data_IF_131571956949
#
_entry.id   IF_131571956949
#
_cell.length_a   1.000
_cell.length_b   1.000
_cell.length_c   1.000
_cell.angle_alpha   90.00
_cell.angle_beta   90.00
_cell.angle_gamma   90.00
#
_symmetry.space_group_name_H-M   'P 1'
#
loop_
_entity.id
_entity.type
_entity.pdbx_description
1 polymer ?
#
# COMPACT_ATOMS: atom_id res chain seq x y z
N UNK A 1 71.39 8.44 1.35
CA UNK A 1 70.70 7.66 2.60
C UNK A 1 69.50 6.48 2.70
N UNK A 2 69.67 5.33 2.44
CA UNK A 2 68.31 4.38 1.86
C UNK A 2 67.11 4.94 2.90
N UNK A 3 66.03 4.56 2.46
CA UNK A 3 64.64 4.11 3.26
C UNK A 3 63.83 3.82 2.02
N UNK A 4 63.84 2.34 1.31
CA UNK A 4 63.30 1.33 1.92
C UNK A 4 61.83 1.28 1.92
N UNK A 5 61.42 0.80 0.88
CA UNK A 5 59.79 0.25 0.40
C UNK A 5 59.73 -1.32 1.10
N UNK A 6 58.57 -1.84 1.90
CA UNK A 6 58.63 -2.89 2.48
C UNK A 6 56.56 -3.24 2.33
N UNK A 7 56.58 -3.93 1.39
CA UNK A 7 55.78 -3.98 0.35
C UNK A 7 55.16 -6.33 1.41
N UNK A 8 54.14 -5.52 2.55
CA UNK A 8 53.97 -6.62 3.58
C UNK A 8 52.67 -7.85 2.30
N UNK A 9 53.32 -8.61 1.60
CA UNK A 9 52.48 -9.92 0.90
C UNK A 9 51.61 -10.42 2.23
N UNK A 10 50.38 -10.41 2.11
CA UNK A 10 49.18 -10.67 2.44
C UNK A 10 48.46 -12.29 1.56
N UNK A 11 49.07 -13.30 2.25
CA UNK A 11 48.54 -14.52 1.53
C UNK A 11 46.90 -14.88 1.52
N UNK A 12 46.65 -15.48 0.60
CA UNK A 12 45.13 -15.43 0.22
C UNK A 12 45.16 -17.05 0.70
N UNK A 13 44.55 -17.69 2.02
CA UNK A 13 44.03 -18.43 2.11
C UNK A 13 42.41 -19.08 1.42
N UNK A 14 42.81 -19.32 1.04
CA UNK A 14 41.68 -19.98 0.19
C UNK A 14 41.22 -21.32 1.26
N UNK A 15 39.73 -21.54 1.46
CA UNK A 15 38.97 -21.84 2.18
C UNK A 15 38.57 -22.91 1.29
N UNK A 16 38.82 -23.99 0.84
CA UNK A 16 37.34 -24.83 0.01
C UNK A 16 36.42 -25.31 0.81
N UNK A 17 35.23 -25.28 0.02
CA UNK A 17 34.18 -25.54 0.31
C UNK A 17 33.98 -26.44 -0.05
N UNK A 18 33.66 -27.64 0.55
CA UNK A 18 33.19 -28.77 0.12
C UNK A 18 31.48 -29.35 0.05
N UNK A 19 31.37 -29.53 -1.60
CA UNK A 19 29.89 -29.71 -1.67
C UNK A 19 29.91 -30.81 -1.44
N UNK A 20 28.66 -31.56 -0.57
CA UNK A 20 28.31 -33.18 -0.92
C UNK A 20 27.21 -33.20 -1.42
N UNK A 21 27.09 -33.37 -2.96
CA UNK A 21 26.16 -33.29 -3.07
C UNK A 21 25.08 -35.19 -2.82
N UNK A 22 24.40 -35.27 -2.28
CA UNK A 22 23.76 -36.66 -2.84
C UNK A 22 22.61 -36.90 -3.49
N UNK A 23 22.77 -38.05 -4.69
CA UNK A 23 22.05 -38.47 -5.31
C UNK A 23 20.88 -39.42 -4.87
N UNK A 24 19.80 -39.42 -4.36
CA UNK A 24 18.96 -40.38 -4.25
C UNK A 24 18.02 -40.44 -5.74
N UNK A 25 17.90 -41.42 -6.30
CA UNK A 25 17.49 -41.99 -7.42
C UNK A 25 16.18 -42.65 -7.03
N UNK A 26 14.69 -42.30 -6.93
CA UNK A 26 14.03 -43.57 -6.82
C UNK A 26 13.07 -42.57 -8.07
N UNK A 27 12.80 -44.11 -9.04
CA UNK A 27 11.44 -44.46 -10.09
C UNK A 27 10.93 -44.68 -9.77
N UNK A 28 9.62 -43.85 -10.50
CA UNK A 28 8.46 -44.59 -10.09
C UNK A 28 7.32 -44.19 -11.41
N UNK A 29 6.72 -45.07 -12.33
CA UNK A 29 6.01 -44.90 -13.84
C UNK A 29 4.58 -44.97 -13.15
N UNK A 30 3.86 -44.38 -13.71
CA UNK A 30 2.07 -44.61 -13.80
C UNK A 30 1.85 -43.21 -15.11
N UNK A 31 2.08 -43.85 -16.37
CA UNK A 31 0.76 -43.30 -17.09
C UNK A 31 -0.64 -43.52 -17.03
N UNK A 32 -1.53 -42.67 -16.99
CA UNK A 32 -2.94 -42.80 -17.63
C UNK A 32 -2.93 -41.73 -18.63
N UNK A 33 -3.11 -42.12 -19.71
CA UNK A 33 -3.42 -41.79 -21.68
C UNK A 33 -5.00 -41.69 -20.84
N UNK A 34 -5.84 -40.94 -21.15
CA UNK A 34 -7.05 -40.57 -22.04
C UNK A 34 -7.53 -39.36 -21.75
N UNK A 35 -8.42 -38.72 -22.80
CA UNK A 35 -8.73 -38.96 -24.16
C UNK A 35 -9.22 -37.61 -24.99
N UNK A 36 -8.96 -37.02 -25.93
CA UNK A 36 -9.50 -35.87 -26.16
C UNK A 36 -10.84 -36.44 -26.55
N UNK A 37 -12.07 -35.35 -26.43
CA UNK A 37 -12.98 -35.14 -26.85
C UNK A 37 -13.20 -33.82 -27.37
N UNK A 38 -12.98 -33.57 -28.40
CA UNK A 38 -13.76 -32.89 -29.98
C UNK A 38 -15.07 -32.85 -30.07
N UNK A 39 -15.71 -32.02 -29.64
CA UNK A 39 -17.16 -31.73 -30.01
C UNK A 39 -17.29 -30.66 -30.74
N UNK A 40 -17.34 -30.78 -31.78
CA UNK A 40 -17.90 -30.07 -32.94
C UNK A 40 -19.33 -30.25 -33.29
N UNK A 41 -19.94 -28.72 -32.93
CA UNK A 41 -21.35 -28.92 -33.44
C UNK A 41 -21.75 -28.28 -34.81
N UNK A 42 -22.20 -27.70 -35.51
CA UNK A 42 -22.10 -27.48 -36.70
C UNK A 42 -23.41 -26.20 -36.88
N UNK A 43 -23.16 -25.17 -37.35
CA UNK A 43 -23.98 -23.91 -38.25
C UNK A 43 -25.34 -23.59 -37.98
N UNK A 44 -26.13 -23.15 -37.80
CA UNK A 44 -26.72 -21.98 -38.95
C UNK A 44 -26.50 -20.65 -38.65
N UNK A 45 -26.15 -19.61 -39.42
CA UNK A 45 -25.84 -18.48 -39.65
C UNK A 45 -27.52 -18.10 -40.73
N UNK A 46 -28.33 -17.07 -39.66
CA UNK A 46 -29.02 -16.81 -40.96
C UNK A 46 -28.71 -15.01 -40.96
N UNK A 47 -28.78 -14.86 -42.00
CA UNK A 47 -28.41 -13.13 -42.46
C UNK A 47 -29.86 -13.20 -42.79
N UNK A 48 -30.16 -11.79 -42.65
CA UNK A 48 -30.77 -10.52 -43.65
C UNK A 48 -31.34 -8.88 -42.75
N UNK A 49 -31.40 -7.86 -43.23
CA UNK A 49 -30.39 -7.37 -43.91
C UNK A 49 -30.54 -5.93 -44.05
N UNK A 50 -29.57 -4.86 -44.16
CA UNK A 50 -29.78 -3.76 -44.69
C UNK A 50 -30.60 -2.70 -43.49
N UNK A 51 -29.55 -1.13 -43.46
CA UNK A 51 -29.64 -0.45 -42.91
C UNK A 51 -28.70 0.48 -42.77
N UNK A 52 -28.39 1.38 -44.05
CA UNK A 52 -26.95 2.24 -44.29
C UNK A 52 -27.92 3.37 -44.20
N UNK A 53 -27.45 4.66 -43.28
CA UNK A 53 -27.29 6.34 -43.79
C UNK A 53 -26.52 6.94 -43.34
N UNK A 54 -25.52 7.13 -43.85
CA UNK A 54 -24.22 8.19 -43.52
C UNK A 54 -25.21 9.79 -44.20
N UNK A 55 -24.53 10.71 -43.53
CA UNK A 55 -24.89 11.97 -43.76
C UNK A 55 -24.79 12.95 -43.16
N UNK A 56 -23.34 13.70 -43.75
CA UNK A 56 -22.41 14.69 -43.34
C UNK A 56 -22.85 15.58 -44.82
N UNK A 57 -23.15 16.72 -44.16
CA UNK A 57 -23.54 18.22 -44.92
C UNK A 57 -23.05 19.29 -44.03
N UNK A 58 -22.02 20.25 -44.45
CA UNK A 58 -21.74 21.38 -44.25
C UNK A 58 -22.09 21.97 -45.21
N UNK A 59 -22.79 23.44 -45.11
CA UNK A 59 -22.77 24.25 -46.00
C UNK A 59 -22.68 25.83 -45.40
N UNK A 60 -21.88 26.47 -45.51
CA UNK A 60 -21.75 27.96 -45.15
C UNK A 60 -22.91 28.83 -45.46
N UNK A 61 -22.90 29.89 -44.14
CA UNK A 61 -23.14 31.33 -45.48
C UNK A 61 -23.29 32.53 -44.13
N UNK A 62 -22.47 33.09 -44.08
CA UNK A 62 -22.04 33.91 -42.95
C UNK A 62 -23.22 35.49 -43.35
N UNK A 63 -22.89 36.34 -42.34
CA UNK A 63 -23.37 37.41 -41.98
C UNK A 63 -23.40 38.36 -40.94
N UNK A 64 -22.61 39.19 -41.48
CA UNK A 64 -21.22 40.51 -40.23
C UNK A 64 -22.42 41.17 -39.23
N UNK A 65 -22.19 41.11 -38.13
CA UNK A 65 -22.94 42.56 -37.39
C UNK A 65 -22.11 42.19 -35.98
N UNK A 66 -21.00 43.39 -35.85
CA UNK A 66 -20.99 44.43 -34.83
C UNK A 66 -21.36 44.26 -33.26
N UNK A 67 -20.04 44.07 -32.58
CA UNK A 67 -19.46 44.59 -31.37
C UNK A 67 -20.58 45.06 -30.23
N UNK A 68 -20.69 44.18 -28.92
CA UNK A 68 -21.09 44.90 -27.88
C UNK A 68 -20.08 43.89 -26.12
N UNK A 69 -19.42 44.46 -25.93
CA UNK A 69 -18.67 43.78 -24.76
C UNK A 69 -19.73 43.52 -23.58
N UNK A 70 -19.77 42.30 -22.88
CA UNK A 70 -20.45 42.25 -21.63
C UNK A 70 -19.55 40.89 -20.84
N UNK A 71 -19.05 40.88 -19.88
CA UNK A 71 -18.58 40.32 -19.06
C UNK A 71 -19.98 39.61 -18.49
N UNK A 72 -20.00 38.31 -18.64
CA UNK A 72 -20.71 37.07 -17.35
C UNK A 72 -19.50 35.82 -17.08
N UNK A 73 -19.62 36.86 -16.00
CA UNK A 73 -18.75 35.59 -14.91
C UNK A 73 -20.22 34.81 -14.30
N UNK A 74 -19.58 33.68 -14.88
CA UNK A 74 -20.54 32.17 -13.86
C UNK A 74 -19.88 32.23 -12.49
N UNK A 75 -21.18 32.02 -11.46
CA UNK A 75 -20.98 32.55 -10.19
C UNK A 75 -19.94 30.83 -9.87
N UNK A 76 -19.26 30.62 -9.28
CA UNK A 76 -18.11 29.36 -8.64
C UNK A 76 -19.16 29.04 -7.58
N UNK A 77 -19.93 27.72 -7.16
CA UNK A 77 -19.72 27.49 -5.98
C UNK A 77 -18.74 27.54 -5.22
N UNK A 78 -18.60 28.67 -4.09
CA UNK A 78 -17.87 29.06 -2.70
C UNK A 78 -17.64 27.51 -2.40
N UNK A 79 -17.15 26.86 -2.03
CA UNK A 79 -16.23 25.88 -1.49
C UNK A 79 -15.99 26.48 -0.14
N UNK A 80 -17.35 26.22 0.86
CA UNK A 80 -17.27 26.81 2.10
C UNK A 80 -16.03 25.91 3.27
N UNK A 81 -14.67 26.90 2.88
CA UNK A 81 -13.42 26.12 3.94
C UNK A 81 -14.37 26.75 4.75
N UNK A 82 -15.15 26.20 6.15
CA UNK A 82 -15.72 25.91 7.18
C UNK A 82 -14.42 25.39 7.92
N UNK A 83 -13.52 26.48 8.58
CA UNK A 83 -12.38 25.90 9.36
C UNK A 83 -13.55 25.51 10.38
N UNK A 84 -14.33 23.84 10.90
CA UNK A 84 -14.69 24.04 11.97
C UNK A 84 -13.58 23.64 13.17
N UNK A 85 -13.07 24.31 13.50
CA UNK A 85 -12.59 24.64 15.03
C UNK A 85 -13.55 23.89 16.44
N UNK A 86 -13.19 22.08 15.62
CA UNK A 86 -14.21 21.40 16.69
C UNK A 86 -13.39 21.30 18.20
N UNK A 87 -13.91 20.58 18.88
CA UNK A 87 -13.12 20.82 20.14
C UNK A 87 -11.82 20.25 19.84
N UNK A 88 -10.79 20.58 20.79
CA UNK A 88 -9.42 19.95 20.38
C UNK A 88 -9.48 18.28 20.53
N UNK A 89 -9.66 17.32 19.67
CA UNK A 89 -9.64 16.03 20.18
C UNK A 89 -8.72 15.73 21.48
N UNK A 90 -9.70 14.92 22.28
CA UNK A 90 -8.41 14.56 23.23
C UNK A 90 -7.12 14.06 22.92
N UNK A 91 -5.73 13.83 23.33
CA UNK A 91 -4.92 13.53 22.77
C UNK A 91 -4.57 11.97 23.13
N UNK A 92 -4.64 11.28 21.93
CA UNK A 92 -4.55 9.71 21.81
C UNK A 92 -3.35 9.23 23.00
N UNK A 93 -3.52 8.05 23.57
CA UNK A 93 -2.73 7.20 24.19
C UNK A 93 -1.38 7.13 23.78
N UNK A 94 -0.28 7.13 24.18
CA UNK A 94 0.31 6.43 23.26
C UNK A 94 1.54 5.33 24.49
N UNK A 95 1.40 4.74 23.24
CA UNK A 95 2.23 2.95 23.97
C UNK A 95 3.95 3.08 24.24
N UNK A 96 4.13 3.80 22.77
CA UNK A 96 5.74 4.64 22.62
C UNK A 96 5.91 4.93 21.17
N UNK A 97 6.98 5.70 21.06
CA UNK A 97 7.16 6.47 20.13
C UNK A 97 8.65 5.87 19.10
N UNK A 98 8.35 6.39 17.74
CA UNK A 98 9.91 5.88 17.39
C UNK A 98 9.55 6.77 16.14
N UNK A 99 11.30 7.55 15.97
CA UNK A 99 11.94 7.95 14.51
C UNK A 99 11.72 7.15 13.37
N UNK A 100 10.94 7.30 12.33
CA UNK A 100 10.87 6.44 11.17
C UNK A 100 12.11 6.84 10.53
N UNK A 101 12.76 6.16 9.62
CA UNK A 101 13.85 6.62 8.27
C UNK A 101 13.30 7.29 7.54
N UNK A 102 14.20 8.21 6.94
CA UNK A 102 13.85 9.08 6.27
C UNK A 102 13.62 8.45 4.65
N UNK A 103 12.69 8.88 3.67
CA UNK A 103 12.69 8.77 2.36
C UNK A 103 14.04 9.17 1.35
N UNK A 104 13.70 8.84 0.27
CA UNK A 104 14.41 9.57 -0.55
C UNK A 104 14.79 11.16 -1.11
N UNK A 105 13.98 11.49 -0.71
CA UNK A 105 14.15 12.94 -0.43
C UNK A 105 14.01 13.73 0.61
N UNK A 106 14.59 12.88 1.55
CA UNK A 106 14.96 13.15 3.11
C UNK A 106 13.94 13.34 4.40
N UNK A 107 12.48 13.31 4.01
CA UNK A 107 11.32 13.40 4.51
C UNK A 107 11.08 12.21 5.27
N UNK A 108 10.70 12.73 6.49
CA UNK A 108 10.64 11.31 7.33
C UNK A 108 9.31 11.71 8.47
N UNK A 109 9.36 10.82 9.54
CA UNK A 109 8.25 10.92 10.28
C UNK A 109 8.39 10.48 12.08
N UNK A 110 7.87 10.65 13.29
CA UNK A 110 7.73 10.76 13.63
C UNK A 110 6.53 9.76 14.32
N UNK A 111 6.22 8.55 14.36
CA UNK A 111 5.40 7.83 14.89
C UNK A 111 5.14 7.29 16.52
N UNK A 112 3.48 7.42 16.76
CA UNK A 112 3.09 7.03 18.23
C UNK A 112 2.22 5.68 17.92
N UNK A 113 2.24 4.96 18.55
CA UNK A 113 1.96 3.55 18.71
C UNK A 113 0.73 3.95 19.52
N UNK A 114 -0.46 4.01 19.22
CA UNK A 114 -1.27 4.87 20.31
C UNK A 114 -2.12 3.49 20.49
N UNK A 115 -2.75 1.89 20.03
CA UNK A 115 -3.06 1.45 20.43
C UNK A 115 -3.35 -0.05 19.53
N UNK A 116 -3.75 -1.31 20.03
CA UNK A 116 -4.17 -2.38 19.54
C UNK A 116 -5.47 -2.68 20.13
N UNK A 117 -6.22 -2.88 19.86
CA UNK A 117 -8.22 -2.94 20.12
C UNK A 117 -8.83 -3.93 19.45
N UNK A 118 -9.05 -5.08 19.72
CA UNK A 118 -9.71 -6.16 19.29
C UNK A 118 -11.49 -5.81 20.27
N UNK A 119 -12.37 -5.90 18.55
CA UNK A 119 -13.51 -5.80 19.24
C UNK A 119 -14.00 -6.70 17.88
N UNK A 120 -15.06 -7.68 18.52
CA UNK A 120 -15.31 -8.91 18.60
C UNK A 120 -13.95 -9.65 17.33
N UNK A 121 -14.63 -10.24 15.87
CA UNK A 121 -13.56 -10.59 15.33
C UNK A 121 -12.80 -9.86 14.78
N UNK A 122 -12.38 -8.65 14.88
CA UNK A 122 -11.34 -7.51 14.72
C UNK A 122 -10.76 -6.63 15.12
N UNK A 123 -8.66 -6.78 15.09
CA UNK A 123 -8.25 -6.15 15.75
C UNK A 123 -7.94 -5.16 14.54
N UNK A 124 -7.88 -3.22 15.63
CA UNK A 124 -7.35 -2.49 14.97
C UNK A 124 -6.48 -1.96 16.05
N UNK A 125 -5.46 -1.53 14.42
CA UNK A 125 -3.76 -0.77 15.47
C UNK A 125 -4.04 0.71 14.88
N UNK A 126 -4.25 1.56 16.07
CA UNK A 126 -4.12 2.77 15.88
C UNK A 126 -2.97 3.51 15.97
N UNK A 127 -2.15 4.18 15.50
CA UNK A 127 -1.18 4.95 15.39
C UNK A 127 -1.34 6.57 14.72
N UNK A 128 -0.71 7.46 15.63
CA UNK A 128 -0.50 8.65 14.46
C UNK A 128 0.95 8.57 14.30
N UNK A 129 1.63 9.44 13.32
CA UNK A 129 2.55 9.76 12.86
C UNK A 129 2.86 11.20 12.30
N UNK A 130 3.92 12.02 12.70
CA UNK A 130 3.94 13.36 12.62
C UNK A 130 5.37 13.47 11.83
N UNK A 131 4.83 14.88 10.99
CA UNK A 131 6.33 15.04 9.79
C UNK A 131 7.19 15.25 10.50
N UNK A 132 8.40 14.83 10.59
CA UNK A 132 9.98 15.65 10.84
C UNK A 132 10.67 16.38 9.83
N UNK A 133 9.57 16.82 8.95
CA UNK A 133 10.11 17.66 8.07
C UNK A 133 9.58 19.22 7.89
N UNK A 134 10.77 20.24 7.48
CA UNK A 134 10.65 21.53 7.26
C UNK A 134 9.47 22.08 6.49
N UNK A 135 9.25 21.47 5.54
CA UNK A 135 8.93 21.35 4.24
C UNK A 135 7.07 20.61 4.12
N UNK A 136 6.25 20.92 3.54
CA UNK A 136 5.45 20.11 3.20
C UNK A 136 5.60 18.51 2.33
N UNK A 137 4.88 18.01 2.24
CA UNK A 137 5.05 16.48 1.30
C UNK A 137 4.14 15.54 1.35
N UNK A 138 4.10 14.54 0.25
CA UNK A 138 2.95 13.81 0.00
C UNK A 138 3.49 12.38 0.86
N UNK A 139 2.61 11.92 1.12
CA UNK A 139 3.18 10.72 2.19
C UNK A 139 3.14 9.70 1.42
N UNK A 140 2.58 9.63 0.27
CA UNK A 140 2.70 8.81 -0.72
C UNK A 140 3.05 7.35 0.04
N UNK A 141 4.10 6.27 -0.53
CA UNK A 141 4.44 4.96 -0.45
C UNK A 141 4.80 4.73 1.17
N UNK A 142 5.27 5.69 1.72
CA UNK A 142 5.77 5.92 3.59
C UNK A 142 5.51 4.53 4.26
N UNK A 143 4.08 4.22 4.58
CA UNK A 143 3.27 3.09 5.29
C UNK A 143 3.27 1.94 4.21
N UNK A 144 3.10 1.91 2.89
CA UNK A 144 3.28 0.79 2.43
C UNK A 144 4.20 -0.71 2.11
N UNK A 145 3.59 -2.04 1.81
CA UNK A 145 4.28 -3.19 2.15
C UNK A 145 5.31 -3.33 1.04
N UNK A 146 5.22 -2.56 -0.10
CA UNK A 146 6.05 -2.85 -1.22
C UNK A 146 5.28 -4.07 -1.81
N UNK A 147 4.53 -4.30 -3.03
CA UNK A 147 4.02 -4.86 -3.88
C UNK A 147 4.61 -6.16 -3.83
N UNK A 148 4.50 -7.67 -3.24
CA UNK A 148 5.91 -8.75 -3.39
C UNK A 148 4.45 -9.04 -4.89
N UNK A 149 3.05 -8.70 -5.29
CA UNK A 149 2.16 -9.37 -6.85
C UNK A 149 2.16 -8.13 -7.48
N UNK A 150 2.44 -7.43 -8.47
CA UNK A 150 1.57 -6.55 -9.35
C UNK A 150 0.27 -7.36 -9.70
N UNK A 151 -0.30 -8.39 -9.75
CA UNK A 151 -1.30 -8.73 -9.88
C UNK A 151 -2.62 -8.95 -8.91
N UNK A 152 -1.85 -8.88 -7.65
CA UNK A 152 -2.68 -8.25 -6.64
C UNK A 152 -3.06 -7.27 -5.78
N UNK A 153 -2.47 -5.76 -6.51
CA UNK A 153 -2.73 -3.95 -6.04
C UNK A 153 -4.47 -3.93 -5.74
N UNK A 154 -4.58 -3.65 -5.51
CA UNK A 154 -5.64 -2.91 -5.14
C UNK A 154 -6.23 -2.27 -6.47
N UNK A 155 -6.48 -3.26 -7.61
CA UNK A 155 -7.21 -1.91 -8.99
C UNK A 155 -7.17 -0.79 -8.90
N UNK A 156 -7.75 -0.39 -7.75
CA UNK A 156 -8.54 0.81 -7.83
C UNK A 156 -7.60 2.31 -7.39
N UNK A 157 -6.49 2.06 -6.42
CA UNK A 157 -5.07 2.62 -6.38
C UNK A 157 -4.20 2.88 -7.45
N UNK A 158 -4.58 4.46 -7.94
CA UNK A 158 -3.78 4.78 -9.11
C UNK A 158 -2.17 4.64 -8.16
N UNK A 159 -1.40 5.19 -9.73
CA UNK A 159 -0.12 4.98 -9.08
C UNK A 159 0.76 5.82 -8.18
N UNK A 160 1.23 5.38 -7.45
CA UNK A 160 1.22 6.93 -6.36
C UNK A 160 0.43 6.87 -5.18
N UNK A 161 -0.71 6.31 -5.27
CA UNK A 161 -1.87 6.02 -4.31
C UNK A 161 -1.30 5.17 -2.97
N UNK A 162 -1.05 5.94 -1.67
CA UNK A 162 -0.85 5.15 -0.82
C UNK A 162 -1.47 4.40 -0.19
N UNK A 163 -1.24 3.41 0.84
CA UNK A 163 -2.13 3.09 1.82
C UNK A 163 -1.91 2.25 2.58
N UNK A 164 -2.07 2.24 4.01
CA UNK A 164 -1.43 2.18 5.37
C UNK A 164 -1.09 0.41 5.12
N UNK A 165 -1.05 -0.66 4.21
CA UNK A 165 -1.53 -2.00 4.28
C UNK A 165 0.42 -2.74 4.38
N UNK A 166 1.29 -1.97 5.04
CA UNK A 166 2.71 -2.28 5.12
C UNK A 166 2.63 -3.06 6.48
N UNK A 167 1.59 -2.32 7.58
CA UNK A 167 1.79 -2.68 8.85
C UNK A 167 0.86 -4.06 9.47
N UNK A 168 2.22 -4.97 9.73
CA UNK A 168 1.58 -6.13 9.75
C UNK A 168 2.10 -6.64 11.87
N UNK A 169 1.07 -7.41 12.33
CA UNK A 169 1.09 -7.63 13.23
C UNK A 169 1.35 -9.22 14.09
N UNK A 170 2.34 -9.57 14.43
CA UNK A 170 3.09 -10.45 14.80
C UNK A 170 2.36 -11.13 16.09
N UNK A 171 1.85 -12.28 16.49
CA UNK A 171 1.39 -13.16 17.71
C UNK A 171 2.56 -13.97 17.62
N UNK A 172 3.53 -13.99 18.16
CA UNK A 172 4.60 -15.14 18.93
C UNK A 172 4.30 -16.25 19.52
N UNK A 173 3.51 -15.97 20.37
CA UNK A 173 2.71 -17.21 20.95
C UNK A 173 1.89 -17.91 20.13
N UNK A 174 0.98 -17.63 19.27
CA UNK A 174 0.19 -18.64 18.32
C UNK A 174 1.08 -18.60 17.15
N UNK A 175 1.95 -17.89 17.25
CA UNK A 175 3.18 -18.50 15.59
C UNK A 175 2.33 -17.92 14.17
N UNK A 176 1.56 -16.40 14.52
CA UNK A 176 1.22 -16.11 13.14
C UNK A 176 1.39 -14.79 13.26
N UNK A 177 1.62 -14.27 11.84
CA UNK A 177 1.72 -13.51 10.84
C UNK A 177 0.14 -12.62 10.64
N UNK A 178 -0.40 -11.71 10.81
CA UNK A 178 -1.43 -10.70 10.56
C UNK A 178 -1.22 -9.86 9.95
N UNK A 179 -1.77 -9.53 8.91
CA UNK A 179 -2.06 -8.50 7.34
C UNK A 179 -2.87 -7.96 7.27
N UNK A 180 -2.83 -6.46 6.89
CA UNK A 180 -4.00 -6.26 7.04
C UNK A 180 -5.31 -6.80 5.62
N UNK A 181 -6.81 -6.64 6.85
CA UNK A 181 -7.64 -7.29 6.34
C UNK A 181 -8.11 -7.08 4.94
N UNK A 182 -8.36 -7.24 3.79
CA UNK A 182 -8.99 -7.05 2.46
C UNK A 182 -10.86 -7.24 2.25
N UNK A 183 -11.29 -6.08 2.17
CA UNK A 183 -12.59 -6.49 1.43
C UNK A 183 -12.96 -7.48 0.30
N UNK A 184 -14.10 -7.57 0.49
CA UNK A 184 -14.21 -8.39 -0.74
C UNK A 184 -13.82 -7.81 -2.07
N UNK A 185 -13.77 -6.60 -2.33
CA UNK A 185 -13.35 -5.88 -3.57
C UNK A 185 -11.55 -6.19 -3.79
N UNK A 186 -11.04 -6.53 -2.66
CA UNK A 186 -9.61 -6.44 -2.99
C UNK A 186 -9.04 -5.00 -1.93
N UNK A 187 -10.12 -4.40 -1.65
CA UNK A 187 -9.25 -3.18 -0.68
C UNK A 187 -9.10 -3.15 0.94
N UNK A 188 -7.93 -2.90 0.84
CA UNK A 188 -7.43 -2.44 2.31
C UNK A 188 -8.55 -2.26 3.39
N UNK A 189 -8.35 -2.51 4.47
CA UNK A 189 -9.18 -2.53 5.52
C UNK A 189 -8.52 -1.22 6.54
N UNK A 190 -7.98 -0.04 5.93
CA UNK A 190 -7.16 0.59 6.22
C UNK A 190 -6.99 1.97 6.15
N UNK A 191 -6.45 3.09 6.97
CA UNK A 191 -6.41 4.32 6.07
C UNK A 191 -5.96 4.34 4.86
N UNK A 192 -6.43 5.05 3.85
CA UNK A 192 -6.16 5.77 2.70
C UNK A 192 -5.25 6.47 3.01
N UNK A 193 -4.13 6.50 2.03
CA UNK A 193 -3.54 8.09 1.91
C UNK A 193 -3.40 8.73 0.60
N UNK A 194 -3.98 8.32 -0.15
CA UNK A 194 -4.07 8.81 -1.77
C UNK A 194 -2.95 9.64 -2.42
N UNK A 195 -3.36 10.63 -2.30
CA UNK A 195 -2.88 11.79 -2.95
C UNK A 195 -2.41 12.97 -1.70
N UNK A 196 -2.72 12.50 -0.03
CA UNK A 196 -2.38 13.18 1.14
C UNK A 196 -1.07 14.26 0.93
N UNK A 197 -1.08 15.07 1.68
CA UNK A 197 0.16 16.24 1.64
C UNK A 197 -0.04 16.08 3.22
N UNK A 198 1.12 15.99 4.04
CA UNK A 198 1.78 16.55 5.21
C UNK A 198 1.85 17.69 5.26
N UNK A 199 1.53 18.42 6.44
CA UNK A 199 2.13 20.10 6.80
C UNK A 199 3.18 19.58 7.47
N UNK A 200 4.38 20.44 7.23
CA UNK A 200 5.48 20.38 8.18
C UNK A 200 4.94 20.66 9.47
N UNK A 201 5.76 19.42 10.59
CA UNK A 201 5.39 19.10 11.73
C UNK A 201 3.92 18.98 12.40
N UNK A 202 3.20 18.77 10.86
CA UNK A 202 1.97 18.53 11.03
C UNK A 202 1.35 16.97 11.95
N UNK A 203 0.47 16.56 12.23
CA UNK A 203 0.13 14.99 12.66
C UNK A 203 -1.21 14.05 11.50
N UNK A 204 -0.72 13.28 11.65
CA UNK A 204 -2.13 12.35 11.13
C UNK A 204 -2.17 11.67 11.60
N UNK A 205 -3.57 10.87 12.11
CA UNK A 205 -4.06 9.69 12.35
C UNK A 205 -3.84 8.45 11.45
N UNK A 206 -3.84 7.22 11.86
CA UNK A 206 -3.94 5.87 10.80
C UNK A 206 -4.37 5.12 11.87
N UNK A 207 -4.94 4.45 11.35
CA UNK A 207 -5.50 2.44 11.12
C UNK A 207 -5.41 1.78 10.54
N UNK A 208 -5.04 0.52 10.58
CA UNK A 208 -5.09 -0.66 10.15
C UNK A 208 -5.93 -1.99 10.87
N UNK A 209 -6.71 -2.57 10.10
CA UNK A 209 -7.73 -3.69 10.48
C UNK A 209 -7.07 -4.88 10.15
N UNK A 210 -7.29 -6.05 11.73
CA UNK A 210 -6.56 -7.23 11.13
C UNK A 210 -7.74 -8.41 12.21
N UNK A 211 -7.71 -9.77 11.54
CA UNK A 211 -8.55 -10.28 11.52
C UNK A 211 -8.07 -10.65 13.29
N UNK A 212 -9.10 -10.85 14.06
CA UNK A 212 -8.55 -11.02 15.86
C UNK A 212 -7.99 -12.16 15.90
N UNK A 213 -6.54 -12.03 17.13
CA UNK A 213 -6.12 -12.90 17.80
C UNK A 213 -6.49 -13.79 18.23
N UNK A 214 -6.20 -14.76 19.03
CA UNK A 214 -6.92 -16.09 19.70
C UNK A 214 -7.24 -15.57 20.95
N UNK A 215 -7.96 -15.46 22.16
CA UNK A 215 -8.23 -15.38 23.20
C UNK A 215 -7.42 -14.87 23.82
N UNK A 216 -6.57 -16.14 24.40
CA UNK A 216 -5.55 -16.25 24.62
C UNK A 216 -4.35 -15.03 25.07
N UNK A 217 -4.81 -14.36 23.65
CA UNK A 217 -3.40 -13.29 23.37
C UNK A 217 -3.38 -12.05 23.74
N UNK A 218 -2.68 -11.90 24.70
CA UNK A 218 -2.48 -10.50 25.61
C UNK A 218 -2.11 -9.89 24.87
N UNK A 219 -0.83 -9.65 24.34
CA UNK A 219 0.64 -8.81 24.06
C UNK A 219 0.54 -9.25 22.33
N UNK A 220 1.39 -8.13 21.44
CA UNK A 220 1.31 -8.96 20.04
C UNK A 220 2.66 -7.57 19.78
N UNK A 221 3.61 -8.04 18.40
CA UNK A 221 4.28 -7.25 18.08
C UNK A 221 4.07 -6.79 17.01
N UNK A 222 4.46 -5.19 16.89
CA UNK A 222 3.56 -4.42 15.65
C UNK A 222 4.26 -3.28 14.83
N UNK A 223 4.69 -4.15 13.80
CA UNK A 223 5.43 -3.61 12.73
C UNK A 223 5.30 -2.47 11.99
N UNK A 224 5.18 -1.52 11.61
CA UNK A 224 5.45 -0.33 10.74
C UNK A 224 6.64 -0.27 9.16
N UNK A 225 6.49 0.36 8.21
CA UNK A 225 7.10 0.22 7.98
C UNK A 225 7.91 1.14 7.47
N UNK A 226 9.45 1.47 7.31
CA UNK A 226 10.22 2.57 7.71
C UNK A 226 10.88 2.87 9.27
N UNK A 227 9.84 2.37 9.88
CA UNK A 227 9.40 2.09 11.91
C UNK A 227 10.22 1.68 12.19
N UNK A 228 10.13 0.71 12.28
CA UNK A 228 10.66 -1.24 12.74
C UNK A 228 9.20 -1.11 14.03
N UNK A 229 9.24 -2.28 14.67
CA UNK A 229 8.83 -2.91 15.28
C UNK A 229 8.31 -2.24 16.72
N UNK A 230 6.95 -2.15 17.66
CA UNK A 230 6.68 -1.95 18.46
C UNK A 230 6.52 -3.32 19.64
N UNK A 231 7.22 -3.89 20.56
CA UNK A 231 7.39 -5.27 20.67
C UNK A 231 6.54 -4.89 21.91
N UNK A 232 5.86 -6.16 22.86
CA UNK A 232 4.81 -7.13 23.43
C UNK A 232 3.91 -5.60 23.48
N UNK A 233 3.46 -5.24 22.89
CA UNK A 233 2.09 -4.24 22.95
C UNK A 233 1.03 -5.23 23.32
N UNK A 234 0.67 -4.18 24.41
CA UNK A 234 -0.85 -4.75 25.10
C UNK A 234 -2.14 -4.99 24.03
N UNK A 235 -2.29 -6.27 24.15
CA UNK A 235 -4.19 -5.96 23.40
C UNK A 235 -5.31 -5.60 24.32
N UNK A 236 -5.53 -4.71 23.85
CA UNK A 236 -7.25 -4.13 24.44
C UNK A 236 -8.63 -4.80 23.91
N UNK A 237 -9.29 -5.51 24.65
CA UNK A 237 -10.28 -5.67 24.19
C UNK A 237 -11.86 -5.33 24.91
N UNK A 238 -12.73 -5.14 23.98
CA UNK A 238 -14.13 -4.23 24.13
C UNK A 238 -14.90 -5.06 23.82
#
# INVERSE_FOLDING_TARGET
>A
MNRSSSLATRSRTSRTVTLVAALGAIAGMSACTGSSDTATAPVTVTATDQGSAAGSAAADTASTGSAATGDVSVPQPASQSASATGPAAEPLPVIGTRKGAKDGNGNGMEVSLNSVTVNADLMTVTFSARSDSAESWMLGTYFYAGNPDEGKLDKTLEAGAGIVDGVYVLDAAAKKRYLPARDKDGHCVCSSLGAQVIGAGSDVVLEAVFAAPPDSTTTVDVSIPNVGTFAKVPVTRA
#
